data_IF_087152144101
#
_entry.id   IF_087152144101
#
_cell.length_a   1.000
_cell.length_b   1.000
_cell.length_c   1.000
_cell.angle_alpha   90.00
_cell.angle_beta   90.00
_cell.angle_gamma   90.00
#
_symmetry.space_group_name_H-M   'P 1'
#
loop_
_entity.id
_entity.type
_entity.pdbx_description
1 polymer ?
#
# COMPACT_ATOMS: atom_id res chain seq x y z
N UNK A 1 -11.51 -23.33 -1.58
CA UNK A 1 -10.38 -23.12 -1.23
C UNK A 1 -10.53 -23.03 0.42
N UNK A 2 -9.47 -22.72 1.13
CA UNK A 2 -9.53 -22.72 2.59
C UNK A 2 -8.38 -21.56 2.55
N UNK A 3 -9.23 -20.37 3.04
CA UNK A 3 -8.76 -19.27 3.84
C UNK A 3 -8.59 -19.39 5.33
N UNK A 4 -7.40 -19.39 5.97
CA UNK A 4 -7.12 -19.04 7.18
C UNK A 4 -6.55 -18.21 7.34
N UNK A 5 -6.64 -17.56 9.00
CA UNK A 5 -6.15 -16.06 9.42
C UNK A 5 -5.36 -16.47 10.62
N UNK A 6 -4.34 -16.12 10.79
CA UNK A 6 -3.51 -16.41 12.23
C UNK A 6 -3.09 -14.84 12.72
N UNK A 7 -3.34 -14.57 13.88
CA UNK A 7 -3.10 -13.66 15.06
C UNK A 7 -1.14 -13.72 14.57
N UNK A 8 -0.94 -12.41 15.46
CA UNK A 8 0.79 -12.20 15.65
C UNK A 8 1.39 -13.39 16.30
N UNK A 9 0.89 -14.32 17.06
CA UNK A 9 1.08 -15.13 17.89
C UNK A 9 1.26 -16.31 17.13
N UNK A 10 0.63 -16.52 15.67
CA UNK A 10 0.46 -18.04 15.35
C UNK A 10 -0.83 -18.60 15.41
N UNK A 11 -1.77 -18.11 16.32
CA UNK A 11 -3.28 -18.75 16.46
C UNK A 11 -4.12 -18.47 15.58
N UNK A 12 -4.56 -19.11 14.93
CA UNK A 12 -5.89 -19.21 14.32
C UNK A 12 -7.44 -18.26 15.06
N UNK A 13 -7.47 -17.09 14.19
CA UNK A 13 -7.95 -16.75 14.75
C UNK A 13 -9.88 -16.92 13.65
N UNK A 14 -9.56 -17.16 12.11
CA UNK A 14 -10.93 -17.15 11.62
C UNK A 14 -10.65 -18.00 10.50
N UNK A 15 -11.36 -18.74 9.82
CA UNK A 15 -11.08 -19.66 8.77
C UNK A 15 -12.56 -19.48 7.89
N UNK A 16 -12.16 -19.91 6.41
CA UNK A 16 -13.39 -19.69 5.44
C UNK A 16 -13.05 -20.60 4.35
N UNK A 17 -13.81 -21.64 4.03
CA UNK A 17 -13.71 -22.69 3.31
C UNK A 17 -14.51 -22.16 1.77
N UNK A 18 -14.52 -21.00 1.03
CA UNK A 18 -14.59 -20.62 0.12
C UNK A 18 -13.79 -19.74 -0.25
N UNK A 19 -13.60 -19.14 -1.81
CA UNK A 19 -12.23 -18.70 -2.44
C UNK A 19 -12.54 -17.22 -2.63
N UNK A 20 -14.05 -16.82 -2.28
CA UNK A 20 -14.49 -14.86 -1.52
C UNK A 20 -15.41 -14.95 -0.88
N UNK A 21 -15.33 -14.20 0.35
CA UNK A 21 -16.48 -13.72 0.89
C UNK A 21 -15.98 -12.50 2.47
N UNK A 22 -15.97 -12.87 3.14
CA UNK A 22 -15.85 -12.00 4.52
C UNK A 22 -15.58 -12.86 5.84
N UNK A 23 -14.54 -12.52 6.21
CA UNK A 23 -14.14 -13.09 7.38
C UNK A 23 -14.39 -12.03 8.76
N UNK A 24 -15.15 -12.74 10.05
CA UNK A 24 -15.66 -11.96 10.98
C UNK A 24 -14.21 -12.09 12.17
N UNK A 25 -14.10 -10.70 12.79
CA UNK A 25 -12.87 -11.05 13.44
C UNK A 25 -13.31 -10.42 14.83
N UNK A 26 -14.31 -11.10 15.89
CA UNK A 26 -14.90 -10.66 17.18
C UNK A 26 -13.80 -9.56 17.51
N UNK A 27 -12.69 -9.79 18.60
CA UNK A 27 -11.49 -8.90 19.09
C UNK A 27 -10.39 -8.43 17.88
N UNK A 28 -11.04 -7.42 16.84
CA UNK A 28 -10.00 -7.31 16.18
C UNK A 28 -8.39 -6.48 16.91
N UNK A 29 -7.44 -6.71 16.11
CA UNK A 29 -6.21 -6.15 16.96
C UNK A 29 -5.77 -5.11 15.43
N UNK A 30 -6.24 -3.98 15.49
CA UNK A 30 -6.32 -2.99 14.44
C UNK A 30 -5.07 -2.70 13.73
N UNK A 31 -4.73 -2.29 12.97
CA UNK A 31 -3.19 -1.68 11.88
C UNK A 31 -3.61 -0.19 12.36
N UNK A 32 -2.18 0.17 13.43
CA UNK A 32 -2.01 1.45 13.57
C UNK A 32 -0.61 2.16 13.59
N UNK A 33 -1.29 3.30 12.72
CA UNK A 33 0.60 4.05 12.14
C UNK A 33 1.53 3.93 13.53
N UNK A 34 2.73 4.13 13.21
CA UNK A 34 3.40 5.00 14.49
C UNK A 34 3.07 6.16 14.64
N UNK A 35 3.16 6.34 15.96
CA UNK A 35 2.82 7.80 16.95
C UNK A 35 1.39 7.89 16.96
N UNK A 36 0.75 6.41 16.63
CA UNK A 36 -1.14 6.49 17.16
C UNK A 36 -1.54 5.42 17.78
N UNK A 37 -0.52 4.39 18.23
CA UNK A 37 -0.74 3.20 19.31
C UNK A 37 0.40 2.60 19.48
N UNK A 38 0.48 2.12 21.04
CA UNK A 38 1.94 1.81 21.50
C UNK A 38 2.42 0.56 20.45
N UNK A 39 1.45 0.06 20.04
CA UNK A 39 1.75 -1.05 19.58
C UNK A 39 1.70 -1.10 17.96
N UNK A 40 2.43 0.09 16.99
CA UNK A 40 1.98 0.20 15.76
C UNK A 40 2.03 -0.97 14.76
N UNK A 41 1.93 -0.87 13.64
CA UNK A 41 2.10 -2.02 12.52
C UNK A 41 1.55 -3.84 13.01
N UNK A 42 0.41 -3.69 13.44
CA UNK A 42 0.06 -5.34 14.16
C UNK A 42 -0.29 -5.82 12.60
N UNK A 43 -0.10 -6.66 12.26
CA UNK A 43 -0.61 -7.63 11.02
C UNK A 43 -0.78 -9.03 11.58
N UNK A 44 -1.84 -9.41 10.94
CA UNK A 44 -2.26 -10.86 11.01
C UNK A 44 -1.42 -11.77 9.77
N UNK A 45 -1.84 -12.84 9.45
CA UNK A 45 -0.99 -13.53 8.36
C UNK A 45 -2.13 -14.29 7.82
N UNK A 46 -2.86 -14.17 7.00
CA UNK A 46 -3.33 -14.70 5.74
C UNK A 46 -3.08 -15.73 4.95
N UNK A 47 -2.89 -17.02 5.28
CA UNK A 47 -3.08 -18.06 4.70
C UNK A 47 -4.51 -19.06 4.03
N UNK A 48 -3.70 -18.35 2.28
CA UNK A 48 -4.68 -19.09 1.44
C UNK A 48 -4.05 -20.28 0.57
N UNK A 49 -5.19 -21.51 1.02
CA UNK A 49 -4.86 -22.56 -0.01
C UNK A 49 -5.87 -23.26 -0.83
N UNK A 50 -5.27 -23.55 -1.86
CA UNK A 50 -6.43 -24.38 -2.56
C UNK A 50 -6.29 -26.07 -2.28
N UNK A 51 -7.31 -26.31 -2.50
CA UNK A 51 -7.96 -27.40 -2.25
C UNK A 51 -8.25 -28.36 -3.61
N UNK A 52 -7.70 -29.52 -3.80
CA UNK A 52 -8.15 -30.65 -4.76
C UNK A 52 -9.06 -31.47 -4.42
N UNK A 53 -9.39 -31.93 -5.69
CA UNK A 53 -11.05 -32.82 -5.83
C UNK A 53 -11.30 -33.71 -4.52
N UNK A 54 -9.93 -34.57 -3.84
CA UNK A 54 -9.85 -35.83 -3.04
C UNK A 54 -9.31 -35.30 -1.51
N UNK A 55 -9.25 -33.68 -1.59
CA UNK A 55 -9.34 -33.08 -0.53
C UNK A 55 -7.62 -32.61 -0.09
N UNK A 56 -6.96 -32.90 -1.08
CA UNK A 56 -5.34 -32.51 -1.02
C UNK A 56 -4.93 -31.15 -0.77
N UNK A 57 -4.10 -30.46 -0.43
CA UNK A 57 -3.69 -29.13 -0.50
C UNK A 57 -2.77 -29.18 -1.62
N UNK A 58 -3.24 -28.20 -2.80
CA UNK A 58 -2.36 -28.47 -4.02
C UNK A 58 -1.53 -27.25 -4.04
N UNK A 59 -1.72 -26.00 -3.47
CA UNK A 59 -0.99 -24.78 -3.12
C UNK A 59 -1.04 -24.05 -2.00
N UNK A 60 -0.15 -23.36 -1.36
CA UNK A 60 -0.62 -22.29 0.03
C UNK A 60 0.50 -21.39 -0.30
N UNK A 61 -0.59 -20.19 -0.24
CA UNK A 61 0.18 -18.90 -0.38
C UNK A 61 -0.36 -18.04 0.93
N UNK A 62 0.92 -17.32 2.23
CA UNK A 62 1.06 -16.41 3.02
C UNK A 62 1.17 -15.29 3.02
N UNK A 63 -0.04 -14.52 3.17
CA UNK A 63 0.38 -12.55 3.22
C UNK A 63 -0.28 -12.14 4.43
N UNK A 64 0.94 -11.55 4.52
CA UNK A 64 0.69 -10.49 5.92
C UNK A 64 -0.35 -9.22 5.66
N UNK A 65 -1.28 -9.34 6.33
CA UNK A 65 -2.55 -8.03 6.56
C UNK A 65 -2.63 -7.27 7.50
N UNK A 66 -2.80 -6.31 7.40
CA UNK A 66 -3.29 -5.15 8.47
C UNK A 66 -4.67 -4.87 8.55
N UNK A 67 -5.83 -5.28 9.56
CA UNK A 67 -7.23 -4.41 9.67
C UNK A 67 -7.12 -3.18 9.62
N UNK A 68 -7.43 -2.43 8.96
CA UNK A 68 -7.70 -0.70 8.67
C UNK A 68 -8.55 -0.08 7.99
N UNK A 69 -9.36 1.06 8.91
CA UNK A 69 -9.79 1.79 7.40
C UNK A 69 -9.35 3.27 7.43
N UNK A 70 -9.06 3.26 6.21
CA UNK A 70 -8.89 4.94 5.94
C UNK A 70 -10.13 5.70 5.23
N UNK A 71 -10.44 6.43 5.85
CA UNK A 71 -11.46 7.48 5.42
C UNK A 71 -11.24 8.89 5.62
N UNK A 72 -12.25 9.71 4.90
CA UNK A 72 -11.66 11.00 4.45
C UNK A 72 -13.20 12.53 4.08
N UNK A 73 -13.09 13.29 4.64
CA UNK A 73 -13.67 14.34 4.61
C UNK A 73 -13.39 15.35 3.62
N UNK A 74 -13.86 16.84 3.89
CA UNK A 74 -13.49 17.74 2.53
C UNK A 74 -12.09 18.33 3.74
N UNK A 75 -12.07 18.05 4.76
CA UNK A 75 -11.12 18.73 5.46
C UNK A 75 -9.75 17.72 6.43
N UNK A 76 -10.19 16.61 6.39
CA UNK A 76 -9.48 15.88 7.36
C UNK A 76 -9.44 14.08 6.55
N UNK A 77 -8.53 13.43 6.55
CA UNK A 77 -8.40 12.17 6.30
C UNK A 77 -8.50 11.40 8.00
N UNK A 78 -9.12 10.28 8.09
CA UNK A 78 -9.40 9.66 9.28
C UNK A 78 -9.03 8.23 9.17
N UNK A 79 -8.54 7.56 10.33
CA UNK A 79 -7.35 6.44 10.29
C UNK A 79 -8.43 5.40 10.94
N UNK A 80 -8.98 4.47 11.09
CA UNK A 80 -9.24 3.77 11.68
C UNK A 80 -10.44 4.97 12.90
N UNK A 81 -10.92 5.39 12.38
CA UNK A 81 -12.24 7.08 12.74
C UNK A 81 -11.39 8.02 13.53
N UNK A 82 -9.99 7.75 13.93
CA UNK A 82 -9.42 8.89 14.29
C UNK A 82 -8.68 9.70 12.95
N UNK A 83 -8.12 11.08 13.56
CA UNK A 83 -8.18 11.91 12.60
C UNK A 83 -6.72 11.99 12.49
N UNK A 84 -6.12 12.04 11.32
CA UNK A 84 -4.82 11.79 10.90
C UNK A 84 -4.17 12.77 10.08
N UNK A 85 -2.84 12.68 11.04
CA UNK A 85 -1.87 14.06 10.35
C UNK A 85 -0.92 13.41 10.06
N UNK A 86 -0.32 13.38 8.90
CA UNK A 86 0.82 12.78 8.12
C UNK A 86 2.23 13.87 8.47
N UNK A 87 3.65 13.67 8.82
CA UNK A 87 4.45 13.76 9.07
C UNK A 87 5.70 13.13 8.36
N UNK A 88 5.94 13.48 7.00
CA UNK A 88 6.96 12.71 6.53
C UNK A 88 7.28 13.62 5.37
N UNK A 89 8.06 12.51 4.27
CA UNK A 89 8.89 13.39 3.08
C UNK A 89 8.82 12.62 2.06
N UNK A 90 8.97 13.20 0.65
CA UNK A 90 8.85 12.41 -0.28
C UNK A 90 10.53 11.81 -0.15
N UNK A 91 10.61 10.73 -0.54
CA UNK A 91 12.14 9.78 -0.33
C UNK A 91 12.47 9.88 -1.76
N UNK A 92 13.61 9.15 -2.04
CA UNK A 92 14.14 8.62 -3.49
C UNK A 92 15.21 6.86 -3.13
N UNK A 93 14.75 6.16 -3.60
CA UNK A 93 15.56 4.69 -4.00
C UNK A 93 16.76 5.41 -4.75
N UNK A 94 17.77 5.92 -3.53
CA UNK A 94 19.27 6.84 -4.18
C UNK A 94 20.19 6.25 -2.84
N UNK A 95 21.59 6.24 -3.24
CA UNK A 95 22.32 5.71 -2.52
C UNK A 95 23.54 5.65 -3.37
N UNK A 96 24.69 6.14 -2.79
CA UNK A 96 26.18 6.24 -2.83
C UNK A 96 26.82 4.37 -3.57
N UNK A 97 27.26 4.87 -4.66
CA UNK A 97 27.89 4.17 -6.00
C UNK A 97 26.93 2.83 -6.31
N UNK A 98 25.56 2.30 -5.82
CA UNK A 98 24.84 1.48 -6.08
C UNK A 98 23.46 2.16 -6.87
N UNK A 99 23.35 3.55 -6.69
CA UNK A 99 22.34 4.05 -6.66
C UNK A 99 20.60 3.50 -6.56
N UNK A 100 20.33 3.22 -7.58
CA UNK A 100 18.68 2.33 -7.51
C UNK A 100 18.64 0.87 -6.70
N UNK A 101 19.74 0.53 -6.26
CA UNK A 101 20.05 -1.08 -6.40
C UNK A 101 19.41 -0.91 -4.75
N UNK A 102 18.67 -2.43 -4.45
CA UNK A 102 18.13 -2.24 -3.08
C UNK A 102 19.44 -3.15 -2.33
N UNK A 103 19.35 -2.45 -1.03
CA UNK A 103 20.03 -2.85 0.23
C UNK A 103 19.03 -3.06 1.33
N UNK A 104 19.18 -4.27 1.75
CA UNK A 104 18.55 -4.12 3.43
C UNK A 104 18.57 -3.47 4.57
N UNK A 105 19.95 -3.11 4.47
CA UNK A 105 21.00 -2.62 5.43
C UNK A 105 20.34 -1.40 5.78
N UNK A 106 20.49 -0.21 4.30
CA UNK A 106 20.50 0.85 4.53
C UNK A 106 19.28 1.18 4.21
N UNK A 107 18.09 0.29 4.10
CA UNK A 107 16.31 0.43 4.19
C UNK A 107 16.17 0.14 5.77
N UNK A 108 17.00 -1.04 6.65
CA UNK A 108 16.70 -1.24 7.92
C UNK A 108 17.39 0.82 8.51
N UNK A 109 18.13 1.31 8.45
CA UNK A 109 18.89 2.19 8.58
C UNK A 109 17.71 3.36 7.97
N UNK A 110 17.21 3.71 7.19
CA UNK A 110 16.29 4.39 6.60
C UNK A 110 15.48 4.49 7.92
N UNK A 111 14.53 3.37 8.23
CA UNK A 111 13.00 3.49 8.93
C UNK A 111 14.06 3.85 10.12
N UNK A 112 14.79 3.28 10.74
CA UNK A 112 15.12 3.50 12.32
C UNK A 112 15.35 5.33 12.27
N UNK A 113 15.49 6.06 10.91
CA UNK A 113 15.85 7.09 11.18
C UNK A 113 14.35 8.18 10.97
N UNK A 114 13.61 7.44 9.92
CA UNK A 114 12.09 8.00 10.03
C UNK A 114 11.74 7.99 11.40
N UNK A 115 11.72 7.02 12.28
CA UNK A 115 11.64 6.91 13.32
C UNK A 115 11.64 7.92 14.21
N UNK A 116 13.39 7.78 14.69
CA UNK A 116 13.97 8.52 15.44
C UNK A 116 13.68 10.39 14.78
N UNK A 117 13.10 10.79 13.52
CA UNK A 117 12.63 11.92 13.42
C UNK A 117 11.13 11.94 13.58
N UNK A 118 10.42 11.12 14.20
CA UNK A 118 9.13 11.04 14.52
C UNK A 118 8.49 11.09 13.49
N UNK A 119 8.48 10.85 12.41
CA UNK A 119 7.70 10.32 11.02
C UNK A 119 6.86 9.72 11.11
N UNK A 120 5.94 9.55 11.00
CA UNK A 120 4.78 8.35 10.47
C UNK A 120 4.29 8.21 8.87
N UNK A 121 5.08 8.71 8.06
CA UNK A 121 4.72 8.84 6.78
C UNK A 121 5.77 8.98 5.86
N UNK A 122 5.56 7.92 4.33
CA UNK A 122 6.81 9.24 3.33
C UNK A 122 5.81 8.70 2.03
N UNK A 123 6.20 9.76 0.96
CA UNK A 123 6.03 9.12 -0.08
C UNK A 123 6.92 8.57 -1.16
N UNK A 124 6.49 7.45 -2.43
CA UNK A 124 7.45 6.86 -2.94
C UNK A 124 7.47 7.51 -4.07
N UNK A 125 8.28 8.94 -4.10
CA UNK A 125 8.52 10.03 -5.12
C UNK A 125 9.95 9.44 -5.77
N UNK A 126 10.05 9.25 -6.93
CA UNK A 126 8.39 9.41 -8.01
C UNK A 126 8.20 7.77 -8.77
N UNK A 127 7.91 7.38 -8.20
CA UNK A 127 8.11 5.45 -8.79
C UNK A 127 7.51 4.98 -7.56
N UNK A 128 7.12 3.72 -7.61
CA UNK A 128 6.76 2.25 -6.81
C UNK A 128 8.17 2.06 -6.52
N UNK A 129 7.98 1.63 -5.23
CA UNK A 129 9.79 1.47 -4.62
C UNK A 129 10.00 -0.41 -4.75
N UNK A 130 10.75 -0.44 -4.68
CA UNK A 130 10.96 -1.98 -4.35
C UNK A 130 10.00 -2.91 -3.18
N UNK A 131 9.57 -4.25 -3.26
CA UNK A 131 8.11 -4.42 -2.59
C UNK A 131 8.38 -4.55 -1.11
N UNK A 132 9.66 -4.89 -0.35
CA UNK A 132 10.68 -5.02 0.80
C UNK A 132 10.16 -3.31 1.55
N UNK A 133 10.15 -2.83 1.10
CA UNK A 133 10.02 -1.16 1.76
C UNK A 133 8.39 -1.13 2.08
N UNK A 134 7.40 -1.88 1.73
CA UNK A 134 6.17 -1.85 2.01
C UNK A 134 6.23 -2.70 2.60
N UNK A 135 6.96 -3.50 2.75
CA UNK A 135 6.97 -4.74 4.42
C UNK A 135 7.53 -4.42 5.17
N UNK A 136 8.49 -3.23 4.84
CA UNK A 136 8.91 -2.35 6.04
C UNK A 136 7.84 -1.57 6.95
N UNK A 137 7.42 -0.98 6.27
CA UNK A 137 6.08 -0.27 5.91
C UNK A 137 5.40 -0.43 7.01
N UNK A 138 4.81 -1.74 6.68
CA UNK A 138 3.57 -2.29 7.02
C UNK A 138 3.64 -2.87 8.16
N UNK A 139 5.34 -3.26 9.27
CA UNK A 139 5.59 -4.00 10.19
C UNK A 139 5.98 -2.35 10.58
N UNK A 140 6.91 -1.58 10.60
CA UNK A 140 6.96 -0.36 11.30
C UNK A 140 5.76 0.20 11.81
N UNK A 141 4.65 0.21 11.42
CA UNK A 141 3.65 1.46 10.85
C UNK A 141 3.94 2.38 10.70
N UNK A 142 4.72 2.70 9.15
CA UNK A 142 4.96 3.67 8.58
C UNK A 142 4.31 3.64 7.38
N UNK A 143 3.18 5.20 6.87
CA UNK A 143 2.12 5.36 5.83
C UNK A 143 2.84 5.69 4.61
N UNK A 144 2.25 5.05 3.42
CA UNK A 144 2.99 5.62 2.73
C UNK A 144 1.84 6.08 1.88
N UNK A 145 2.37 7.33 0.94
CA UNK A 145 1.32 7.78 -0.34
C UNK A 145 2.45 7.20 -1.54
N UNK A 146 1.54 6.06 -2.20
CA UNK A 146 2.15 5.53 -3.25
C UNK A 146 2.15 6.18 -4.64
N UNK A 147 2.77 6.62 -5.42
CA UNK A 147 3.32 7.28 -6.60
C UNK A 147 3.77 6.27 -7.81
N UNK A 148 2.78 6.61 -8.75
CA UNK A 148 2.87 5.71 -9.93
C UNK A 148 3.95 7.13 -10.55
N UNK A 149 4.84 6.57 -11.63
CA UNK A 149 6.21 7.09 -12.64
C UNK A 149 5.74 7.99 -13.65
N UNK A 150 4.60 9.01 -13.26
CA UNK A 150 4.42 9.43 -14.36
C UNK A 150 4.75 11.39 -13.42
N UNK A 151 5.63 11.85 -13.42
CA UNK A 151 6.66 12.85 -13.24
C UNK A 151 6.09 13.60 -14.27
N UNK A 152 6.19 15.43 -14.44
CA UNK A 152 6.51 16.43 -15.29
C UNK A 152 5.79 16.05 -16.56
N UNK A 153 4.93 15.02 -16.08
CA UNK A 153 3.91 14.76 -17.99
C UNK A 153 3.05 15.68 -18.76
N UNK A 154 3.46 15.41 -19.97
CA UNK A 154 3.02 16.63 -20.56
C UNK A 154 2.39 15.59 -22.30
N UNK A 155 1.77 16.45 -22.97
CA UNK A 155 1.18 15.79 -24.53
C UNK A 155 -0.04 15.29 -24.11
N UNK A 156 -0.38 14.69 -23.10
CA UNK A 156 -2.10 14.11 -22.82
C UNK A 156 -2.14 13.42 -23.97
N UNK A 157 -1.64 12.38 -24.79
CA UNK A 157 -1.75 11.65 -26.32
C UNK A 157 -2.76 10.59 -25.56
N UNK A 158 -3.78 9.81 -26.43
CA UNK A 158 -4.36 8.79 -25.64
C UNK A 158 -3.68 7.41 -25.57
N UNK A 159 -2.28 7.39 -26.50
CA UNK A 159 -1.39 6.42 -26.38
C UNK A 159 -0.60 6.43 -24.62
N UNK A 160 -0.13 7.61 -24.47
CA UNK A 160 0.14 7.92 -22.79
C UNK A 160 -0.78 7.54 -22.08
N UNK A 161 -1.80 8.44 -22.00
CA UNK A 161 -3.35 7.84 -21.31
C UNK A 161 -2.97 6.21 -21.32
N UNK A 162 -3.32 4.95 -22.12
CA UNK A 162 -3.34 3.64 -21.91
C UNK A 162 -2.25 3.77 -21.54
N UNK A 163 -0.61 3.61 -21.53
CA UNK A 163 0.64 3.54 -20.66
C UNK A 163 0.48 4.17 -19.45
N UNK A 164 0.17 4.73 -18.73
CA UNK A 164 -0.42 5.59 -17.45
C UNK A 164 -1.50 4.55 -16.74
N UNK A 165 -2.44 4.58 -17.53
CA UNK A 165 -3.21 3.76 -17.13
C UNK A 165 -2.94 2.44 -16.85
N UNK A 166 -2.10 1.32 -17.66
CA UNK A 166 -1.63 0.19 -17.05
C UNK A 166 -0.48 0.35 -15.89
N UNK A 167 0.46 1.79 -15.92
CA UNK A 167 1.41 1.69 -14.79
C UNK A 167 0.54 1.65 -13.89
N UNK A 168 -0.65 2.53 -13.28
CA UNK A 168 -1.53 2.61 -12.39
C UNK A 168 -1.88 1.14 -12.06
N UNK A 169 -2.31 -0.01 -13.16
CA UNK A 169 -3.00 -1.05 -13.19
C UNK A 169 -1.66 -1.99 -12.37
N UNK A 170 -0.56 -1.81 -13.09
CA UNK A 170 0.16 -2.69 -12.50
C UNK A 170 0.86 -2.64 -10.53
N UNK A 171 0.82 -1.19 -10.37
CA UNK A 171 1.41 -0.41 -8.95
C UNK A 171 0.24 -1.10 -8.09
N UNK A 172 -1.24 -0.77 -8.04
CA UNK A 172 -2.29 -0.80 -7.32
C UNK A 172 -2.67 -2.61 -7.77
N UNK A 173 -2.55 -3.82 -8.16
CA UNK A 173 -2.46 -4.96 -8.09
C UNK A 173 -1.54 -5.45 -7.63
N UNK A 174 -0.07 -5.08 -7.47
CA UNK A 174 1.19 -5.26 -6.60
C UNK A 174 0.75 -5.04 -5.01
N UNK A 175 0.40 -3.56 -4.95
CA UNK A 175 0.69 -2.96 -3.55
C UNK A 175 -0.60 -2.87 -2.72
N UNK A 176 -1.98 -3.30 -3.42
CA UNK A 176 -3.34 -3.31 -2.33
C UNK A 176 -3.57 -3.87 -1.36
N UNK A 177 -2.89 -4.64 -0.92
CA UNK A 177 -2.83 -5.90 0.09
C UNK A 177 -1.70 -5.02 0.92
N UNK A 178 -0.87 -4.14 1.01
CA UNK A 178 -0.41 -3.84 1.94
C UNK A 178 -1.03 -2.55 2.80
N UNK A 179 -1.52 -2.34 4.08
CA UNK A 179 -1.98 -1.75 4.79
C UNK A 179 -1.27 -0.52 5.22
N UNK A 180 0.07 0.00 5.20
CA UNK A 180 0.94 0.72 5.10
C UNK A 180 0.13 2.05 3.55
N UNK A 181 -0.46 1.66 2.80
CA UNK A 181 -0.61 1.98 1.46
C UNK A 181 -1.88 2.82 1.82
N UNK A 182 -1.98 3.97 2.02
CA UNK A 182 -3.47 4.71 2.35
C UNK A 182 -3.80 5.54 1.33
N UNK A 183 -3.05 6.28 0.37
CA UNK A 183 -3.34 6.83 -1.02
C UNK A 183 -2.17 6.74 -1.64
N UNK A 184 -2.95 6.48 -2.94
CA UNK A 184 -2.34 6.66 -4.73
C UNK A 184 -2.38 8.11 -4.91
N UNK A 185 -1.15 8.34 -5.31
CA UNK A 185 -0.31 9.44 -6.08
C UNK A 185 -0.37 8.96 -7.41
N UNK A 186 -1.43 9.77 -8.33
CA UNK A 186 -1.81 9.30 -9.77
C UNK A 186 -0.51 10.31 -10.82
N UNK A 187 0.15 11.01 -10.14
CA UNK A 187 1.25 11.95 -10.85
C UNK A 187 2.03 13.02 -10.10
N UNK A 188 2.76 13.59 -10.71
CA UNK A 188 3.72 14.49 -9.89
C UNK A 188 3.91 15.53 -10.73
N UNK A 189 3.56 17.31 -10.87
CA UNK A 189 4.05 17.94 -10.67
C UNK A 189 3.71 17.82 -12.74
N UNK A 190 2.62 17.51 -13.69
CA UNK A 190 2.16 17.26 -14.54
C UNK A 190 1.61 18.90 -15.28
N UNK A 191 1.77 19.08 -16.49
CA UNK A 191 1.92 20.23 -17.16
C UNK A 191 -0.47 20.27 -17.11
N UNK A 192 -0.75 20.30 -16.06
CA UNK A 192 -1.97 20.57 -15.60
C UNK A 192 -2.53 22.25 -16.26
N UNK A 193 -2.30 22.55 -16.34
CA UNK A 193 -2.78 24.01 -17.29
C UNK A 193 -3.07 23.86 -18.13
N UNK A 194 -2.86 22.72 -19.24
CA UNK A 194 -2.78 22.05 -20.49
C UNK A 194 -4.21 22.26 -20.20
N UNK A 195 -5.07 22.47 -21.38
CA UNK A 195 -6.75 22.23 -21.69
C UNK A 195 -6.78 20.66 -21.45
N UNK A 196 -5.97 20.05 -22.21
CA UNK A 196 -6.31 18.26 -22.35
C UNK A 196 -5.79 17.62 -21.09
N UNK A 197 -5.39 17.85 -19.95
CA UNK A 197 -4.66 17.46 -18.69
C UNK A 197 -6.02 17.16 -17.81
N UNK A 198 -7.16 17.99 -18.29
CA UNK A 198 -8.29 17.86 -17.43
C UNK A 198 -9.08 16.04 -17.63
N UNK A 199 -9.38 15.95 -19.27
CA UNK A 199 -10.04 15.12 -19.79
C UNK A 199 -9.25 13.76 -19.29
N UNK A 200 -7.48 14.28 -19.66
CA UNK A 200 -6.42 12.73 -19.54
C UNK A 200 -6.48 12.40 -17.62
N UNK A 201 -6.33 13.61 -16.87
CA UNK A 201 -7.02 13.04 -15.31
C UNK A 201 -7.88 12.37 -14.81
N UNK A 202 -9.08 13.25 -15.47
CA UNK A 202 -10.37 12.59 -15.04
C UNK A 202 -10.26 10.70 -15.34
N UNK A 203 -9.88 10.98 -16.39
CA UNK A 203 -9.62 9.39 -17.18
C UNK A 203 -9.36 8.16 -16.56
N UNK A 204 -7.71 8.79 -15.69
CA UNK A 204 -7.00 8.53 -14.95
C UNK A 204 -7.51 8.20 -13.74
N UNK A 205 -7.95 9.09 -13.24
CA UNK A 205 -8.83 9.09 -11.62
C UNK A 205 -9.82 7.99 -11.80
N UNK A 206 -10.79 8.22 -12.46
CA UNK A 206 -12.03 6.82 -13.14
C UNK A 206 -11.55 5.78 -13.29
N UNK A 207 -9.97 5.67 -13.62
CA UNK A 207 -9.62 4.33 -14.07
C UNK A 207 -9.03 3.54 -12.44
N UNK A 208 -8.52 4.18 -11.35
CA UNK A 208 -7.40 3.96 -10.49
C UNK A 208 -8.79 3.63 -9.54
N UNK A 209 -9.88 3.80 -9.03
CA UNK A 209 -10.82 4.16 -8.55
C UNK A 209 -12.01 3.03 -9.18
N UNK A 210 -12.00 2.48 -10.10
CA UNK A 210 -12.60 1.33 -10.69
C UNK A 210 -11.48 0.09 -9.79
N UNK A 211 -10.71 0.25 -10.02
CA UNK A 211 -9.59 -1.20 -9.43
C UNK A 211 -9.16 -1.24 -7.89
N UNK A 212 -9.42 -0.18 -7.10
CA UNK A 212 -9.17 -0.23 -5.67
C UNK A 212 -10.59 0.52 -4.82
N UNK A 213 -11.29 -0.38 -4.56
CA UNK A 213 -12.90 0.00 -3.86
C UNK A 213 -12.67 -0.63 -2.54
#
# INVERSE_FOLDING_TARGET
CLIQLFDKNGTQVAAFNECAGLLEIGNANFWWPYLMHPNPGYLYTMKTSLIGPQGETLDTYSQKIGIRTVTWSNTTIYLNEKPLYLKGFGMHEDSDLRGKGWDPVLWVKNFNLIKWLGANAFRTSHYPYAEEIYQLADEYGIMIIDECPSVDTDGFSDTLLAKHKQSLTELIRRDKNHPSVIMWSISNEPRSANKLADRYFGEVVRHVKSMDL
#
